data_IF_734390892814
#
_entry.id   IF_734390892814
#
_cell.length_a   1.000
_cell.length_b   1.000
_cell.length_c   1.000
_cell.angle_alpha   90.00
_cell.angle_beta   90.00
_cell.angle_gamma   90.00
#
_symmetry.space_group_name_H-M   'P 1'
#
loop_
_entity.id
_entity.type
_entity.pdbx_description
1 polymer ?
#
# COMPACT_ATOMS: atom_id res chain seq x y z
N UNK A 1 44.74 -24.38 -19.99
CA UNK A 1 43.64 -24.57 -20.76
C UNK A 1 42.88 -25.68 -19.79
N UNK A 2 42.94 -26.26 -19.61
CA UNK A 2 41.64 -26.71 -18.21
C UNK A 2 41.52 -25.75 -16.82
N UNK A 3 42.16 -25.18 -16.28
CA UNK A 3 42.22 -24.00 -15.29
C UNK A 3 41.36 -23.47 -15.73
N UNK A 4 41.57 -22.73 -16.62
CA UNK A 4 40.45 -21.54 -16.97
C UNK A 4 38.97 -21.81 -17.19
N UNK A 5 38.96 -23.65 -18.08
CA UNK A 5 37.50 -23.58 -17.93
C UNK A 5 36.91 -23.87 -16.80
N UNK A 6 37.64 -24.68 -15.85
CA UNK A 6 37.25 -25.10 -14.57
C UNK A 6 36.86 -23.40 -13.75
N UNK A 7 37.89 -22.39 -14.06
CA UNK A 7 37.45 -21.03 -13.17
C UNK A 7 36.14 -20.57 -13.94
N UNK A 8 36.00 -20.94 -15.36
CA UNK A 8 34.72 -19.89 -16.17
C UNK A 8 33.46 -21.05 -15.33
N UNK A 9 33.11 -22.45 -15.22
CA UNK A 9 32.37 -22.98 -14.77
C UNK A 9 32.34 -22.42 -13.38
N UNK A 10 32.77 -22.66 -12.26
CA UNK A 10 33.11 -21.33 -11.29
C UNK A 10 32.26 -20.58 -10.87
N UNK A 11 32.87 -19.15 -11.76
CA UNK A 11 32.45 -18.13 -11.87
C UNK A 11 30.78 -18.11 -12.33
N UNK A 12 30.50 -19.07 -13.64
CA UNK A 12 28.78 -19.15 -13.96
C UNK A 12 27.97 -19.87 -12.47
N UNK A 13 28.75 -20.79 -11.80
CA UNK A 13 27.85 -21.32 -10.73
C UNK A 13 27.49 -20.46 -9.71
N UNK A 14 28.48 -19.53 -9.81
CA UNK A 14 28.46 -18.14 -8.46
C UNK A 14 27.50 -17.33 -8.58
N UNK A 15 27.68 -16.80 -9.79
CA UNK A 15 26.88 -15.73 -10.87
C UNK A 15 25.64 -16.18 -10.99
N UNK A 16 24.87 -17.38 -10.84
CA UNK A 16 23.66 -18.14 -11.49
C UNK A 16 23.06 -18.09 -9.62
N UNK A 17 23.73 -18.35 -8.79
CA UNK A 17 23.32 -18.29 -7.11
C UNK A 17 23.32 -17.09 -6.77
N UNK A 18 24.29 -16.58 -7.34
CA UNK A 18 24.29 -14.74 -6.41
C UNK A 18 22.95 -13.95 -6.91
N UNK A 19 22.88 -14.61 -8.55
CA UNK A 19 21.21 -13.68 -9.01
C UNK A 19 19.93 -14.31 -9.17
N UNK A 20 20.24 -15.45 -8.38
CA UNK A 20 18.68 -16.12 -8.02
C UNK A 20 18.56 -15.41 -6.33
N UNK A 21 19.62 -15.46 -5.43
CA UNK A 21 19.50 -14.68 -3.94
C UNK A 21 19.32 -13.93 -4.16
N UNK A 22 19.89 -12.57 -4.74
CA UNK A 22 19.64 -11.27 -5.13
C UNK A 22 17.93 -11.13 -5.94
N UNK A 23 17.49 -11.96 -6.67
CA UNK A 23 16.22 -11.77 -7.30
C UNK A 23 14.90 -12.09 -6.12
N UNK A 24 15.56 -13.24 -5.15
CA UNK A 24 14.83 -12.73 -3.81
C UNK A 24 14.57 -12.13 -2.94
N UNK A 25 15.67 -11.52 -2.85
CA UNK A 25 15.85 -10.51 -2.22
C UNK A 25 15.23 -8.76 -2.53
N UNK A 26 15.45 -8.61 -3.85
CA UNK A 26 14.59 -8.27 -4.51
C UNK A 26 12.89 -8.06 -4.78
N UNK A 27 12.12 -9.00 -4.92
CA UNK A 27 11.53 -9.63 -4.65
C UNK A 27 10.20 -9.30 -3.73
N UNK A 28 10.52 -8.99 -2.54
CA UNK A 28 9.71 -8.85 -1.20
C UNK A 28 9.88 -7.44 -1.48
N UNK A 29 10.24 -6.57 -2.20
CA UNK A 29 10.99 -5.25 -1.94
C UNK A 29 9.90 -4.13 -2.67
N UNK A 30 9.48 -4.79 -4.26
CA UNK A 30 9.12 -3.58 -4.94
C UNK A 30 7.63 -4.16 -5.65
N UNK A 31 6.59 -4.85 -4.86
CA UNK A 31 5.21 -4.39 -4.94
C UNK A 31 4.73 -3.73 -3.92
N UNK A 32 4.39 -2.96 -4.35
CA UNK A 32 2.93 -1.93 -3.62
C UNK A 32 1.73 -2.87 -3.27
N UNK A 33 1.02 -2.98 -2.59
CA UNK A 33 -0.02 -3.89 -2.82
C UNK A 33 -0.73 -3.68 -3.23
N UNK A 34 -0.92 -2.17 -3.41
CA UNK A 34 -2.20 -1.58 -3.66
C UNK A 34 -1.22 -0.34 -4.43
N UNK A 35 -2.33 0.08 -5.48
CA UNK A 35 -1.61 0.64 -6.60
C UNK A 35 -3.22 1.32 -6.76
N UNK A 36 -4.20 1.34 -6.72
CA UNK A 36 -5.42 2.16 -6.70
C UNK A 36 -6.47 1.74 -5.60
N UNK A 37 -7.72 2.62 -5.50
CA UNK A 37 -8.93 2.53 -4.77
C UNK A 37 -9.64 1.39 -5.41
N UNK A 38 -9.64 1.16 -6.77
CA UNK A 38 -10.39 -0.32 -7.29
C UNK A 38 -9.82 -1.31 -6.56
N UNK A 39 -8.34 -1.44 -6.54
CA UNK A 39 -7.43 -2.46 -6.21
C UNK A 39 -8.16 -2.95 -4.54
N UNK A 40 -8.22 -1.89 -3.42
CA UNK A 40 -9.05 -1.66 -2.35
C UNK A 40 -10.37 -2.51 -2.38
N UNK A 41 -10.88 -2.32 -3.75
CA UNK A 41 -12.06 -2.66 -3.43
C UNK A 41 -12.32 -4.21 -3.84
N UNK A 42 -11.28 -4.92 -4.58
CA UNK A 42 -11.36 -6.15 -5.64
C UNK A 42 -10.45 -6.78 -4.23
N UNK A 43 -9.90 -6.34 -2.78
CA UNK A 43 -9.21 -7.28 -2.17
C UNK A 43 -9.85 -6.69 -0.28
N UNK A 44 -10.01 -7.78 0.26
CA UNK A 44 -10.11 -7.69 1.74
C UNK A 44 -8.83 -7.63 2.69
N UNK A 45 -7.77 -7.73 2.35
CA UNK A 45 -6.74 -7.78 3.70
C UNK A 45 -6.50 -6.67 3.85
N UNK A 46 -6.16 -5.53 2.89
CA UNK A 46 -6.04 -4.08 3.75
C UNK A 46 -7.34 -3.66 3.86
N UNK A 47 -7.46 -3.08 5.04
CA UNK A 47 -8.93 -2.34 5.79
C UNK A 47 -8.60 -0.79 5.10
N UNK A 48 -9.68 -0.13 4.81
CA UNK A 48 -9.74 0.76 4.66
C UNK A 48 -10.46 2.16 5.28
N UNK A 49 -10.69 2.93 5.23
CA UNK A 49 -11.02 4.19 6.12
C UNK A 49 -11.00 5.44 6.19
N UNK A 50 -12.30 6.28 6.28
CA UNK A 50 -12.22 7.48 6.55
C UNK A 50 -12.44 8.78 7.41
N UNK A 51 -12.18 9.85 8.01
CA UNK A 51 -12.50 10.35 8.73
C UNK A 51 -13.97 10.38 8.93
N UNK A 52 -14.76 9.74 10.21
CA UNK A 52 -16.21 9.61 10.73
C UNK A 52 -17.01 10.66 9.51
N UNK A 53 -16.90 12.22 9.95
CA UNK A 53 -17.67 13.75 9.63
C UNK A 53 -17.00 14.02 8.95
N UNK A 54 -15.80 13.40 7.83
CA UNK A 54 -15.01 14.15 6.99
C UNK A 54 -15.83 14.12 5.69
N UNK A 55 -15.57 14.92 4.99
CA UNK A 55 -16.32 15.72 3.16
C UNK A 55 -15.92 14.24 2.59
N UNK A 56 -14.90 13.57 2.76
CA UNK A 56 -14.50 12.48 1.57
C UNK A 56 -15.45 11.38 2.08
N UNK A 57 -15.65 10.58 3.54
CA UNK A 57 -16.94 9.80 3.93
C UNK A 57 -18.30 10.61 3.26
N UNK A 58 -18.93 11.16 3.26
CA UNK A 58 -19.77 11.16 2.48
C UNK A 58 -19.84 11.47 1.03
N UNK A 59 -18.38 11.68 0.53
CA UNK A 59 -18.69 11.28 -0.64
C UNK A 59 -18.42 10.20 -1.05
N UNK A 60 -18.13 8.82 -0.50
CA UNK A 60 -18.16 8.08 -0.77
C UNK A 60 -19.78 7.57 -0.42
N UNK A 61 -20.30 7.61 0.54
CA UNK A 61 -22.06 7.57 0.36
C UNK A 61 -22.56 7.95 -1.07
N UNK A 62 -22.54 9.42 -0.99
CA UNK A 62 -23.40 9.80 -2.28
C UNK A 62 -22.58 9.50 -3.70
N UNK A 63 -21.54 9.07 -3.61
CA UNK A 63 -21.29 8.61 -5.30
C UNK A 63 -22.14 8.13 -5.39
N UNK A 64 -21.89 7.79 -6.97
CA UNK A 64 -22.85 6.99 -8.24
C UNK A 64 -22.37 6.09 -8.76
N UNK A 65 -21.10 6.15 -8.50
CA UNK A 65 -19.99 4.73 -9.10
C UNK A 65 -20.16 3.76 -8.54
N UNK A 66 -20.24 2.28 -9.21
CA UNK A 66 -20.27 1.18 -8.33
C UNK A 66 -19.25 0.56 -7.20
N UNK A 67 -17.78 1.27 -7.72
CA UNK A 67 -16.62 0.70 -7.47
C UNK A 67 -16.67 1.28 -5.72
N UNK A 68 -16.94 3.15 -5.69
CA UNK A 68 -16.90 3.70 -4.41
C UNK A 68 -18.43 2.95 -3.69
N UNK A 69 -19.53 3.01 -4.39
CA UNK A 69 -20.64 1.82 -3.49
C UNK A 69 -20.09 1.27 -2.68
N UNK A 70 -19.49 -0.05 -3.44
CA UNK A 70 -18.78 -0.95 -3.27
C UNK A 70 -18.21 -0.73 -2.13
N UNK A 71 -17.05 0.34 -1.74
CA UNK A 71 -16.15 0.75 -1.08
C UNK A 71 -16.63 1.37 0.59
N UNK A 72 -17.99 1.87 0.27
CA UNK A 72 -18.96 2.60 1.20
C UNK A 72 -19.59 1.79 2.06
N UNK A 73 -19.70 0.46 1.56
CA UNK A 73 -20.75 -0.56 2.08
C UNK A 73 -19.63 -1.43 2.62
N UNK A 74 -18.60 -1.79 2.59
CA UNK A 74 -17.26 -2.25 2.68
C UNK A 74 -17.12 -1.20 4.54
N UNK A 75 -17.08 -0.10 3.92
CA UNK A 75 -16.57 0.62 5.10
C UNK A 75 -17.96 0.89 6.33
N UNK A 76 -18.98 0.85 5.71
CA UNK A 76 -20.04 0.64 6.68
C UNK A 76 -20.24 -0.78 7.30
N UNK A 77 -20.15 -1.74 6.91
CA UNK A 77 -20.38 -2.45 7.60
C UNK A 77 -19.07 -3.08 8.30
N UNK A 78 -17.80 -2.47 8.59
CA UNK A 78 -16.47 -3.16 8.93
C UNK A 78 -16.48 -1.97 9.95
N UNK A 79 -16.95 -2.26 11.25
CA UNK A 79 -16.66 -1.43 12.27
C UNK A 79 -15.13 -1.07 12.99
N UNK A 80 -15.00 0.16 13.37
CA UNK A 80 -13.80 0.61 13.35
C UNK A 80 -12.44 1.17 12.53
N UNK A 81 -13.24 1.06 11.32
CA UNK A 81 -12.41 1.49 9.98
C UNK A 81 -12.44 2.64 10.17
N UNK A 82 -13.54 3.94 10.36
CA UNK A 82 -13.81 5.32 10.53
C UNK A 82 -12.82 5.73 11.77
N UNK A 83 -12.05 6.46 11.54
CA UNK A 83 -11.38 7.39 12.30
C UNK A 83 -12.20 8.82 13.06
N UNK A 84 -12.19 9.58 14.18
CA UNK A 84 -12.45 10.32 14.93
C UNK A 84 -11.57 11.56 14.93
N UNK A 85 -9.92 11.35 13.89
CA UNK A 85 -9.26 12.79 13.56
C UNK A 85 -8.62 12.32 12.26
N UNK A 86 -8.20 13.48 11.44
CA UNK A 86 -6.91 13.27 10.58
C UNK A 86 -5.71 12.07 11.33
N UNK A 87 -5.34 13.36 12.21
CA UNK A 87 -4.16 12.85 13.00
C UNK A 87 -4.20 11.34 13.59
N UNK A 88 -5.47 11.15 14.16
CA UNK A 88 -5.42 9.76 14.58
C UNK A 88 -5.57 8.48 13.44
N UNK A 89 -5.87 9.19 11.89
CA UNK A 89 -5.75 8.17 11.13
C UNK A 89 -4.61 8.19 10.11
N UNK A 90 -3.17 9.32 10.44
CA UNK A 90 -2.31 9.12 9.94
C UNK A 90 -1.16 8.19 10.66
N UNK A 91 -1.63 8.37 12.23
CA UNK A 91 -0.95 7.48 13.53
C UNK A 91 -1.05 6.14 12.87
N UNK A 92 -2.22 5.53 12.82
CA UNK A 92 -2.75 4.33 12.74
C UNK A 92 -2.22 3.65 11.28
N UNK A 93 -2.21 4.61 10.25
CA UNK A 93 -1.39 4.31 9.32
C UNK A 93 -0.16 3.57 9.71
N UNK A 94 0.38 4.30 10.04
CA UNK A 94 1.97 3.90 10.53
C UNK A 94 1.79 2.67 11.20
N UNK A 95 0.98 2.73 12.77
CA UNK A 95 0.81 1.73 13.48
C UNK A 95 0.62 0.09 13.06
N UNK A 96 -0.50 0.26 11.75
CA UNK A 96 -0.88 -1.40 11.32
C UNK A 96 -0.03 -1.77 10.31
N UNK A 97 1.52 -0.82 9.88
CA UNK A 97 2.40 -1.83 8.96
C UNK A 97 1.85 -2.09 7.61
N UNK A 98 0.91 -0.65 6.47
CA UNK A 98 0.17 -1.57 5.83
C UNK A 98 -0.84 -2.26 5.62
N UNK A 99 -1.42 -2.49 6.62
CA UNK A 99 -2.17 -3.20 6.77
C UNK A 99 -3.91 -2.43 6.55
N UNK A 100 -3.26 -0.77 7.01
CA UNK A 100 -4.46 -0.07 6.81
C UNK A 100 -4.72 1.07 6.44
N UNK A 101 -4.97 1.61 4.86
CA UNK A 101 -5.35 2.70 4.47
C UNK A 101 -6.09 3.89 4.42
N UNK A 102 -5.91 4.88 4.40
CA UNK A 102 -6.36 6.05 5.31
C UNK A 102 -6.47 7.09 3.93
N UNK A 103 -8.42 7.43 3.72
CA UNK A 103 -8.78 7.97 2.75
C UNK A 103 -8.70 9.41 3.58
N UNK A 104 -8.10 10.24 2.52
CA UNK A 104 -8.23 11.73 3.50
C UNK A 104 -7.78 12.72 2.07
N UNK A 105 -8.37 14.23 1.94
CA UNK A 105 -7.86 14.74 1.10
C UNK A 105 -6.38 15.18 0.42
N UNK A 106 -6.03 15.45 -0.74
CA UNK A 106 -4.60 15.53 -1.35
C UNK A 106 -3.61 16.30 -1.03
N UNK A 107 -4.06 17.56 -0.33
CA UNK A 107 -3.23 18.89 0.25
C UNK A 107 -2.88 18.24 1.89
N UNK A 108 -3.97 17.94 2.76
CA UNK A 108 -3.52 16.97 3.67
C UNK A 108 -2.67 15.81 3.83
N UNK A 109 -2.70 15.22 2.78
CA UNK A 109 -1.65 14.02 2.64
C UNK A 109 -0.33 14.67 2.09
N UNK A 110 -0.27 15.10 0.90
CA UNK A 110 0.68 16.04 0.62
C UNK A 110 1.67 16.26 1.86
N UNK A 111 0.78 17.59 2.56
CA UNK A 111 1.58 17.92 3.73
C UNK A 111 2.02 17.02 4.89
N UNK A 112 1.39 16.40 5.39
CA UNK A 112 1.97 15.13 6.04
C UNK A 112 3.16 14.49 5.42
N UNK A 113 3.69 14.02 3.96
CA UNK A 113 4.11 13.21 3.64
C UNK A 113 5.79 14.14 3.65
N UNK A 114 5.41 15.47 3.12
CA UNK A 114 6.57 16.20 3.05
C UNK A 114 7.42 15.86 4.32
N UNK A 115 6.73 15.69 5.48
CA UNK A 115 7.05 15.58 6.72
C UNK A 115 7.21 14.38 7.28
N UNK A 116 6.74 13.00 6.94
CA UNK A 116 6.59 12.01 7.41
C UNK A 116 7.04 11.18 6.28
N UNK A 117 8.10 10.62 5.74
CA UNK A 117 8.86 9.92 5.30
C UNK A 117 8.50 8.31 5.17
N UNK A 118 7.69 7.73 6.77
CA UNK A 118 6.76 6.49 6.63
C UNK A 118 5.66 6.75 5.89
N UNK A 119 5.21 7.97 5.26
CA UNK A 119 3.67 7.85 4.99
C UNK A 119 3.90 7.84 2.97
N UNK A 120 3.60 6.90 2.48
CA UNK A 120 3.12 7.02 1.02
C UNK A 120 1.97 7.73 0.50
N UNK A 121 1.70 8.67 -0.73
CA UNK A 121 0.70 9.16 -1.29
C UNK A 121 0.51 8.02 -2.28
N UNK A 122 -0.81 6.83 -2.43
CA UNK A 122 -1.12 6.51 -3.88
C UNK A 122 -1.98 7.77 -4.56
N UNK A 123 -1.35 8.03 -5.53
CA UNK A 123 -2.45 9.03 -6.30
C UNK A 123 -3.23 8.26 -7.71
N UNK A 124 -4.43 8.29 -7.01
CA UNK A 124 -5.59 7.89 -7.68
C UNK A 124 -5.91 8.59 -8.94
#
# INVERSE_FOLDING_TARGET
MVAGMWWFFTLIMISSYTANLAAFLTVERMDSPIESAEDLSKQTKIKYGAYRSGSTAAFFRDSTLPTYQRMWQYMNSTPGVFVDSNADGYQRVQDDNGLYAFLSESTSIEYVTERKCDLVQVRT
#
